data_IF_365885922908
#
_entry.id   IF_365885922908
#
_cell.length_a   1.000
_cell.length_b   1.000
_cell.length_c   1.000
_cell.angle_alpha   90.00
_cell.angle_beta   90.00
_cell.angle_gamma   90.00
#
_symmetry.space_group_name_H-M   'P 1'
#
loop_
_entity.id
_entity.type
_entity.pdbx_description
1 polymer ?
#
# COMPACT_ATOMS: atom_id res chain seq x y z
N UNK A 1 16.51 16.70 -2.40
CA UNK A 1 15.65 16.08 -2.49
C UNK A 1 15.51 14.78 -2.96
N UNK A 2 14.71 13.33 -2.45
CA UNK A 2 14.53 12.98 -3.24
C UNK A 2 13.52 12.43 -5.04
N UNK A 3 14.19 12.11 -6.09
CA UNK A 3 13.40 12.37 -6.76
C UNK A 3 11.97 12.26 -6.99
N UNK A 4 11.28 11.55 -6.11
CA UNK A 4 9.52 10.80 -5.97
C UNK A 4 9.24 12.14 -5.42
N UNK A 5 9.72 13.40 -5.08
CA UNK A 5 9.13 14.63 -4.22
C UNK A 5 9.56 15.65 -4.71
N UNK A 6 10.25 15.56 -6.21
CA UNK A 6 10.29 16.80 -6.93
C UNK A 6 8.97 17.70 -7.61
N UNK A 7 9.35 18.84 -7.56
CA UNK A 7 8.11 19.83 -7.91
C UNK A 7 7.61 18.82 -9.43
N UNK A 8 8.78 18.68 -10.38
CA UNK A 8 7.83 17.42 -11.25
C UNK A 8 7.06 16.18 -11.36
N UNK A 9 7.54 15.96 -10.78
CA UNK A 9 7.43 14.37 -10.23
C UNK A 9 6.10 14.31 -9.20
N UNK A 10 5.91 14.99 -8.27
CA UNK A 10 5.25 14.89 -7.14
C UNK A 10 4.20 14.93 -7.63
N UNK A 11 2.97 15.57 -8.53
CA UNK A 11 2.02 15.56 -8.64
C UNK A 11 1.73 14.55 -9.62
N UNK A 12 2.60 13.70 -10.34
CA UNK A 12 2.11 12.84 -11.05
C UNK A 12 2.00 11.12 -9.91
N UNK A 13 3.29 11.46 -9.06
CA UNK A 13 2.94 10.39 -8.31
C UNK A 13 1.59 10.31 -7.48
N UNK A 14 1.19 11.68 -7.39
CA UNK A 14 -0.46 11.41 -6.15
C UNK A 14 -1.29 11.26 -7.52
N UNK A 15 -1.47 11.53 -8.66
CA UNK A 15 -2.44 10.58 -9.93
C UNK A 15 -2.58 9.20 -9.22
N UNK A 16 -1.20 8.50 -9.02
CA UNK A 16 -1.16 7.17 -9.14
C UNK A 16 -1.36 6.36 -7.76
N UNK A 17 -1.34 7.50 -6.46
CA UNK A 17 -2.18 7.13 -5.44
C UNK A 17 -3.32 7.53 -5.60
N UNK A 18 -4.20 8.07 -6.14
CA UNK A 18 -5.55 8.64 -6.43
C UNK A 18 -5.74 7.01 -6.79
N UNK A 19 -5.58 6.55 -7.97
CA UNK A 19 -5.75 5.35 -8.39
C UNK A 19 -6.20 4.43 -7.33
N UNK A 20 -4.88 3.82 -6.67
CA UNK A 20 -4.50 3.16 -5.49
C UNK A 20 -5.90 3.60 -4.58
N UNK A 21 -5.75 4.40 -4.24
CA UNK A 21 -7.04 4.31 -3.42
C UNK A 21 -8.15 4.29 -3.87
N UNK A 22 -8.51 4.75 -4.88
CA UNK A 22 -9.68 3.97 -5.08
C UNK A 22 -9.77 2.45 -5.57
N UNK A 23 -8.98 1.80 -5.84
CA UNK A 23 -8.82 0.07 -5.75
C UNK A 23 -9.16 -0.03 -4.21
N UNK A 24 -8.36 0.49 -3.36
CA UNK A 24 -7.99 0.19 -1.68
C UNK A 24 -10.06 0.39 -0.95
N UNK A 25 -10.65 1.60 -1.66
CA UNK A 25 -12.09 1.50 -1.60
C UNK A 25 -13.10 0.63 -1.89
N UNK A 26 -12.94 -0.39 -3.39
CA UNK A 26 -13.62 -0.85 -3.84
C UNK A 26 -13.39 -2.25 -3.16
N UNK A 27 -12.04 -2.53 -2.73
CA UNK A 27 -11.71 -3.68 -1.70
C UNK A 27 -12.17 -3.82 -0.03
N UNK A 28 -12.67 -2.38 0.03
CA UNK A 28 -12.57 -1.76 1.98
C UNK A 28 -11.46 -2.03 2.57
N UNK A 29 -10.58 -1.91 2.00
CA UNK A 29 -9.46 -1.48 2.93
C UNK A 29 -8.40 -0.09 2.50
N UNK A 30 -7.61 -0.04 3.09
CA UNK A 30 -6.65 1.40 3.12
C UNK A 30 -5.83 0.92 2.14
N UNK A 31 -4.68 2.40 1.44
CA UNK A 31 -3.96 2.20 0.40
C UNK A 31 -2.63 1.55 0.82
N UNK A 32 -2.51 1.58 1.94
CA UNK A 32 -1.27 0.93 2.96
C UNK A 32 -1.34 -0.43 2.87
N UNK A 33 -2.64 -1.05 3.53
CA UNK A 33 -3.45 -2.33 3.61
C UNK A 33 -3.08 -2.66 2.35
N UNK A 34 -3.49 -2.24 0.94
CA UNK A 34 -3.70 -2.90 -0.41
C UNK A 34 -2.23 -2.89 -1.01
N UNK A 35 -1.62 -2.46 -0.29
CA UNK A 35 -0.19 -1.96 -1.18
C UNK A 35 0.92 -3.69 -0.41
N UNK A 36 0.49 -3.37 0.95
CA UNK A 36 0.69 -4.78 1.76
C UNK A 36 0.65 -6.05 0.99
N UNK A 37 -0.95 -6.08 1.20
CA UNK A 37 -1.50 -7.37 0.07
C UNK A 37 -0.72 -7.60 -0.45
N UNK A 38 -0.14 -6.63 -1.75
CA UNK A 38 0.24 -6.92 -3.38
C UNK A 38 1.55 -7.15 -2.70
N UNK A 39 2.32 -6.55 -1.28
CA UNK A 39 4.10 -7.57 -1.45
C UNK A 39 4.00 -8.60 -1.19
N UNK A 40 2.96 -9.26 -0.51
CA UNK A 40 2.52 -10.04 0.01
C UNK A 40 1.86 -11.87 -0.97
N UNK A 41 1.53 -11.04 -2.21
CA UNK A 41 1.16 -12.21 -3.40
C UNK A 41 2.15 -11.80 -3.94
N UNK A 42 3.37 -11.26 -4.05
CA UNK A 42 4.12 -11.78 -5.40
C UNK A 42 5.00 -12.63 -4.69
N UNK A 43 4.79 -13.30 -3.95
CA UNK A 43 5.73 -14.67 -3.60
C UNK A 43 5.91 -14.83 -2.14
N UNK A 44 6.37 -16.61 -1.83
CA UNK A 44 6.63 -16.53 -0.31
C UNK A 44 8.00 -16.13 0.36
N UNK A 45 8.92 -15.59 -0.57
CA UNK A 45 9.75 -14.80 -0.30
C UNK A 45 9.61 -13.39 -0.26
N UNK A 46 8.72 -12.80 -0.17
CA UNK A 46 7.94 -11.29 -0.13
C UNK A 46 7.68 -10.98 1.12
N UNK A 47 8.46 -10.56 2.68
CA UNK A 47 7.80 -10.30 3.79
C UNK A 47 8.43 -8.83 3.83
N UNK A 48 6.67 -8.13 3.50
CA UNK A 48 7.03 -6.71 4.11
C UNK A 48 7.26 -6.35 5.69
N UNK A 49 8.68 -5.38 5.53
CA UNK A 49 9.18 -5.27 7.43
C UNK A 49 8.18 -3.50 7.84
N UNK A 50 7.10 -3.38 7.55
CA UNK A 50 6.58 -2.24 7.90
C UNK A 50 7.10 -1.47 8.93
N UNK A 51 7.18 -0.27 9.01
CA UNK A 51 8.06 0.49 10.31
C UNK A 51 6.89 1.36 11.07
N UNK A 52 6.41 1.38 11.97
CA UNK A 52 5.18 2.23 12.45
C UNK A 52 5.96 2.61 13.97
N UNK A 53 5.34 3.49 14.31
CA UNK A 53 5.92 4.21 16.15
C UNK A 53 4.58 4.26 16.89
N UNK A 54 2.85 3.67 16.57
CA UNK A 54 2.06 4.04 16.65
C UNK A 54 0.79 2.03 16.11
N UNK A 55 0.49 1.88 17.86
CA UNK A 55 -0.37 0.54 17.45
C UNK A 55 -0.98 0.55 16.68
N UNK A 56 -2.17 1.52 16.68
CA UNK A 56 -3.12 1.87 15.56
C UNK A 56 -3.18 1.57 14.01
N UNK A 57 -1.64 1.94 13.93
CA UNK A 57 -0.92 1.47 12.25
C UNK A 57 -0.49 0.42 12.26
N UNK A 58 0.73 -0.16 13.48
CA UNK A 58 0.83 -1.68 13.57
C UNK A 58 -0.92 -2.15 13.18
N UNK A 59 -2.01 -2.35 14.00
CA UNK A 59 -2.92 -2.68 13.46
C UNK A 59 -3.55 -3.17 12.06
N UNK A 60 -3.45 -2.06 11.78
CA UNK A 60 -3.33 -1.04 10.26
C UNK A 60 -2.55 -2.32 9.43
N UNK A 61 -1.21 -2.05 9.59
CA UNK A 61 -0.57 -3.28 8.82
C UNK A 61 -0.50 -4.89 8.93
N UNK A 62 -1.24 -5.11 9.63
CA UNK A 62 -1.24 -6.19 10.53
C UNK A 62 -2.38 -6.75 9.65
N UNK A 63 -3.34 -6.34 9.42
CA UNK A 63 -4.67 -6.46 8.74
C UNK A 63 -4.75 -6.70 7.01
N UNK A 64 -3.44 -6.26 6.54
CA UNK A 64 -3.05 -6.27 5.08
C UNK A 64 -2.77 -8.07 4.91
N UNK A 65 -2.74 -8.82 6.09
CA UNK A 65 -1.98 -9.95 5.39
C UNK A 65 -3.80 -10.55 5.32
N UNK A 66 -4.58 -10.49 5.52
CA UNK A 66 -6.20 -10.90 5.24
C UNK A 66 -6.65 -10.54 4.23
N UNK A 67 -5.87 -9.63 3.51
CA UNK A 67 -6.85 -9.27 1.91
C UNK A 67 -6.36 -10.12 1.06
N UNK A 68 -7.36 -10.60 0.68
CA UNK A 68 -7.12 -11.30 -0.84
C UNK A 68 -7.40 -10.51 -2.23
N UNK A 69 -6.01 -10.63 -2.94
CA UNK A 69 -6.24 -10.44 -4.10
C UNK A 69 -6.09 -11.34 -5.35
N UNK A 70 -7.18 -11.07 -6.41
CA UNK A 70 -7.78 -11.89 -7.28
C UNK A 70 -6.48 -11.54 -8.61
N UNK A 71 -6.04 -12.64 -8.91
CA UNK A 71 -5.25 -13.13 -10.02
C UNK A 71 -6.21 -12.48 -10.97
N UNK A 72 -5.94 -11.45 -11.92
CA UNK A 72 -6.68 -10.44 -12.99
C UNK A 72 -6.77 -11.51 -14.25
#
# INVERSE_FOLDING_TARGET
>A
MLPRFSKENFPKNLKLVDHLTELAKKKNCTSGQLTLAWILAQGNDFIPIPGTTKIKNLEDNAAAANIQLSEQ
#
